data_IF_266897418870
#
_entry.id   IF_266897418870
#
_cell.length_a   1.000
_cell.length_b   1.000
_cell.length_c   1.000
_cell.angle_alpha   90.00
_cell.angle_beta   90.00
_cell.angle_gamma   90.00
#
_symmetry.space_group_name_H-M   'P 1'
#
loop_
_entity.id
_entity.type
_entity.pdbx_description
1 polymer ?
#
# COMPACT_ATOMS: atom_id res chain seq x y z
N UNK A 1 1.79 -7.27 -16.88
CA UNK A 1 1.72 -5.31 -16.96
C UNK A 1 0.28 -4.92 -16.30
N UNK A 2 -0.35 -5.18 -15.11
CA UNK A 2 -1.83 -4.46 -14.90
C UNK A 2 -1.32 -3.04 -14.24
N UNK A 3 -0.82 -1.96 -15.34
CA UNK A 3 -1.04 -0.71 -15.11
C UNK A 3 -2.26 -0.01 -15.63
N UNK A 4 -3.19 -0.52 -14.41
CA UNK A 4 -4.80 0.43 -14.78
C UNK A 4 -4.81 0.78 -13.40
N UNK A 5 -5.09 2.25 -12.61
CA UNK A 5 -5.57 2.58 -11.53
C UNK A 5 -7.20 2.50 -12.01
N UNK A 6 -7.65 1.26 -11.61
CA UNK A 6 -9.42 1.21 -11.64
C UNK A 6 -9.95 1.84 -11.21
N UNK A 7 -10.88 2.96 -10.80
CA UNK A 7 -11.24 3.63 -9.77
C UNK A 7 -12.61 3.06 -9.33
N UNK A 8 -12.43 1.82 -9.61
CA UNK A 8 -13.88 0.66 -9.19
C UNK A 8 -13.38 -0.46 -9.37
N UNK A 9 -12.35 -1.14 -8.00
CA UNK A 9 -11.97 -2.19 -8.09
C UNK A 9 -12.92 -3.10 -7.86
N UNK A 10 -13.30 -4.31 -8.57
CA UNK A 10 -13.83 -5.64 -8.20
C UNK A 10 -13.20 -6.62 -7.42
N UNK A 11 -14.14 -7.07 -6.62
CA UNK A 11 -13.42 -8.23 -5.55
C UNK A 11 -12.41 -9.08 -6.17
N UNK A 12 -12.21 -9.18 -7.33
CA UNK A 12 -11.16 -9.98 -7.88
C UNK A 12 -9.74 -9.19 -8.15
N UNK A 13 -10.23 -8.24 -8.16
CA UNK A 13 -8.77 -6.54 -7.84
C UNK A 13 -7.90 -6.43 -6.42
N UNK A 14 -8.61 -7.47 -5.42
CA UNK A 14 -8.12 -7.45 -4.00
C UNK A 14 -7.04 -8.47 -4.26
N UNK A 15 -5.57 -8.04 -3.72
CA UNK A 15 -4.37 -8.50 -3.50
C UNK A 15 -4.65 -9.67 -2.60
N UNK A 16 -4.40 -11.00 -2.86
CA UNK A 16 -3.99 -11.79 -2.02
C UNK A 16 -3.45 -11.29 -0.32
N UNK A 17 -3.65 -12.18 0.62
CA UNK A 17 -3.01 -11.81 1.62
C UNK A 17 -1.09 -12.05 0.84
N UNK A 18 -0.76 -12.83 0.41
CA UNK A 18 0.36 -12.86 -0.07
C UNK A 18 1.07 -11.64 -0.84
N UNK A 19 -0.14 -11.25 -1.73
CA UNK A 19 0.50 -10.19 -2.50
C UNK A 19 0.35 -8.69 -1.54
N UNK A 20 -0.23 -8.41 -0.92
CA UNK A 20 -0.51 -7.75 0.38
C UNK A 20 0.50 -7.41 1.34
N UNK A 21 1.46 -8.70 1.20
CA UNK A 21 2.60 -8.75 2.44
C UNK A 21 3.81 -8.52 1.58
N UNK A 22 3.73 -8.97 0.43
CA UNK A 22 4.66 -8.01 -0.29
C UNK A 22 4.92 -6.46 -0.26
N UNK A 23 3.30 -6.08 -0.90
CA UNK A 23 3.25 -4.56 -1.19
C UNK A 23 3.97 -3.52 0.25
N UNK A 24 3.48 -4.56 1.56
CA UNK A 24 4.27 -4.18 2.48
C UNK A 24 5.69 -4.56 2.51
N UNK A 25 5.93 -5.30 2.80
CA UNK A 25 7.55 -5.56 2.55
C UNK A 25 8.39 -4.76 1.47
N UNK A 26 7.94 -4.45 0.32
CA UNK A 26 8.43 -3.57 -0.49
C UNK A 26 8.88 -2.08 0.27
N UNK A 27 7.64 -1.65 0.91
CA UNK A 27 8.10 -0.40 1.72
C UNK A 27 8.93 -0.14 2.78
N UNK A 28 9.49 -1.33 2.77
CA UNK A 28 10.52 -1.69 3.93
C UNK A 28 11.97 -2.33 2.90
N UNK A 29 11.91 -2.22 1.78
CA UNK A 29 12.74 -2.61 1.13
C UNK A 29 12.95 -4.11 0.51
N UNK A 30 12.36 -4.67 0.29
CA UNK A 30 12.41 -5.50 -0.57
C UNK A 30 11.73 -5.67 -1.92
N UNK A 31 13.10 -5.78 -2.19
CA UNK A 31 13.39 -5.83 -3.99
C UNK A 31 12.47 -7.20 -4.97
N UNK A 32 12.18 -8.50 -4.44
CA UNK A 32 11.34 -9.03 -4.75
C UNK A 32 11.69 -9.82 -5.90
N UNK A 33 13.01 -9.81 -6.63
CA UNK A 33 13.73 -10.49 -7.67
C UNK A 33 13.34 -11.50 -8.02
N UNK A 34 13.53 -12.89 -8.93
CA UNK A 34 13.90 -14.14 -9.34
C UNK A 34 14.95 -14.53 -8.33
N UNK A 35 14.39 -15.35 -7.34
CA UNK A 35 14.56 -16.44 -6.40
C UNK A 35 14.87 -15.38 -4.50
N UNK A 36 14.46 -14.46 -4.93
CA UNK A 36 14.67 -13.78 -3.54
C UNK A 36 13.83 -14.27 -2.24
N UNK A 37 12.91 -15.19 -2.64
CA UNK A 37 12.00 -16.01 -1.63
C UNK A 37 10.49 -15.17 -1.45
N UNK A 38 10.38 -15.27 -0.09
CA UNK A 38 9.57 -14.83 1.07
C UNK A 38 10.06 -12.99 1.89
N UNK A 39 9.24 -12.05 1.57
CA UNK A 39 9.77 -11.02 2.65
C UNK A 39 10.30 -11.67 4.22
N UNK A 40 11.30 -11.15 4.84
CA UNK A 40 12.09 -11.67 6.28
C UNK A 40 11.28 -11.05 7.14
N UNK A 41 11.13 -11.00 8.41
CA UNK A 41 10.34 -10.32 9.38
C UNK A 41 10.87 -8.93 9.45
N UNK A 42 12.23 -8.35 9.11
CA UNK A 42 13.04 -7.09 9.66
C UNK A 42 12.13 -6.53 8.59
N UNK A 43 12.45 -6.44 6.91
CA UNK A 43 11.55 -5.89 6.07
C UNK A 43 9.99 -5.50 6.01
N UNK A 44 9.39 -6.57 6.51
CA UNK A 44 7.77 -6.51 6.56
C UNK A 44 7.72 -5.48 8.54
N UNK A 45 8.46 -5.57 8.95
CA UNK A 45 8.43 -4.61 10.33
C UNK A 45 8.37 -2.97 9.96
N UNK A 46 10.10 -2.90 9.12
CA UNK A 46 9.89 -1.68 8.62
C UNK A 46 9.18 -1.33 7.25
N UNK A 47 8.65 -2.08 6.70
CA UNK A 47 7.17 -1.84 5.80
C UNK A 47 5.96 -1.71 6.42
N UNK A 48 5.60 -2.17 7.31
CA UNK A 48 4.25 -1.55 8.48
C UNK A 48 4.82 -0.18 9.00
N UNK A 49 5.76 0.04 9.10
CA UNK A 49 5.86 1.66 9.80
C UNK A 49 5.87 2.41 8.73
N UNK A 50 6.41 2.28 7.84
CA UNK A 50 6.55 2.96 6.84
C UNK A 50 5.04 3.43 6.55
N UNK A 51 3.94 2.25 6.49
CA UNK A 51 2.74 2.31 5.99
C UNK A 51 1.85 2.78 6.98
N UNK A 52 2.57 2.68 8.05
CA UNK A 52 1.63 3.72 9.21
C UNK A 52 1.60 4.93 8.81
N UNK A 53 3.30 5.72 8.80
CA UNK A 53 3.01 7.16 8.41
C UNK A 53 2.51 8.14 7.55
N UNK A 54 2.47 6.61 6.27
CA UNK A 54 1.71 6.88 4.78
C UNK A 54 0.26 7.31 4.97
N UNK A 55 0.05 6.38 6.33
CA UNK A 55 -1.74 6.21 6.45
C UNK A 55 -2.11 7.30 7.16
N UNK A 56 -1.48 7.59 7.79
CA UNK A 56 -1.92 9.07 9.01
C UNK A 56 -1.56 10.34 7.82
N UNK A 57 -0.90 10.60 6.42
CA UNK A 57 -0.82 10.96 6.10
C UNK A 57 -1.57 11.79 5.18
N UNK A 58 -2.07 10.11 4.54
CA UNK A 58 -3.44 10.03 3.71
C UNK A 58 -4.27 10.57 4.38
N UNK A 59 -5.22 10.12 5.58
CA UNK A 59 -5.93 10.78 6.53
C UNK A 59 -6.43 11.70 6.05
N UNK A 60 -4.98 12.70 6.90
CA UNK A 60 -4.96 14.26 6.79
C UNK A 60 -5.59 14.25 5.31
N UNK A 61 -4.49 14.31 4.50
CA UNK A 61 -5.24 15.29 2.98
C UNK A 61 -6.48 14.47 2.95
N UNK A 62 -6.67 13.37 2.52
CA UNK A 62 -8.19 13.04 2.23
C UNK A 62 -8.98 13.65 2.84
N UNK A 63 -9.18 14.21 4.30
CA UNK A 63 -10.09 14.62 4.87
C UNK A 63 -9.95 16.45 4.83
N UNK A 64 -9.03 16.81 4.50
CA UNK A 64 -8.79 18.30 4.02
C UNK A 64 -8.86 18.22 2.36
N UNK A 65 -9.15 17.37 1.50
CA UNK A 65 -9.55 17.44 0.13
C UNK A 65 -11.17 17.27 0.00
N UNK A 66 -11.84 16.56 0.64
CA UNK A 66 -13.22 16.48 0.73
C UNK A 66 -13.92 17.11 1.53
N UNK A 67 -13.22 18.04 2.33
CA UNK A 67 -13.26 19.24 3.35
C UNK A 67 -13.56 20.93 1.79
N UNK A 68 -12.68 20.49 0.90
CA UNK A 68 -12.81 21.63 -0.12
C UNK A 68 -13.26 21.52 -1.49
N UNK A 69 -13.85 20.24 -1.33
CA UNK A 69 -14.83 19.78 -2.69
C UNK A 69 -16.22 20.39 -2.25
N UNK A 70 -16.76 20.67 -1.11
CA UNK A 70 -18.01 20.61 -0.51
C UNK A 70 -17.46 22.05 0.65
N UNK A 71 -18.10 22.96 0.11
CA UNK A 71 -17.95 24.43 0.84
C UNK A 71 -18.89 24.71 1.97
N UNK A 72 -18.86 24.92 2.66
CA UNK A 72 -20.49 24.94 3.45
C UNK A 72 -21.44 25.97 2.89
#
# INVERSE_FOLDING_TARGET
>A
MRTGHNPNPRAEDEPSLREAMRLVAALGGFLGRKCDGEPGTQTLWHGLQRLDDITVMYRVLTKALRANRDPP
#
